data_IF_735748778280
#
_entry.id   IF_735748778280
#
_cell.length_a   1.000
_cell.length_b   1.000
_cell.length_c   1.000
_cell.angle_alpha   90.00
_cell.angle_beta   90.00
_cell.angle_gamma   90.00
#
_symmetry.space_group_name_H-M   'P 1'
#
loop_
_entity.id
_entity.type
_entity.pdbx_description
1 polymer ?
#
# COMPACT_ATOMS: atom_id res chain seq x y z
N UNK A 1 -0.72 -3.43 16.38
CA UNK A 1 -0.68 -1.95 15.55
C UNK A 1 -1.52 -1.67 15.36
N UNK A 2 -2.02 0.11 15.12
CA UNK A 2 -3.51 0.26 14.50
C UNK A 2 -2.97 1.13 13.04
N UNK A 3 -3.94 0.75 12.66
CA UNK A 3 -4.05 1.68 11.04
C UNK A 3 -4.07 3.45 11.36
N UNK A 4 -2.62 3.58 10.87
CA UNK A 4 -2.60 5.39 10.98
C UNK A 4 -3.66 6.13 10.48
N UNK A 5 -4.34 5.53 9.42
CA UNK A 5 -5.04 6.90 8.26
C UNK A 5 -6.74 6.02 8.94
N UNK A 6 -6.95 5.70 10.16
CA UNK A 6 -8.23 5.32 10.44
C UNK A 6 -9.21 6.64 10.74
N UNK A 7 -8.24 7.63 11.43
CA UNK A 7 -9.12 8.69 11.23
C UNK A 7 -9.45 9.72 10.53
N UNK A 8 -8.59 9.26 8.92
CA UNK A 8 -9.33 10.38 7.91
C UNK A 8 -10.73 10.02 7.27
N UNK A 9 -11.47 8.63 7.56
CA UNK A 9 -12.83 8.17 7.90
C UNK A 9 -14.23 8.85 8.38
N UNK A 10 -13.00 9.74 9.35
CA UNK A 10 -14.17 10.60 10.40
C UNK A 10 -14.32 12.06 9.22
N UNK A 11 -13.25 12.36 8.88
CA UNK A 11 -12.96 13.38 8.15
C UNK A 11 -13.42 13.41 6.56
N UNK A 12 -13.53 12.49 6.05
CA UNK A 12 -13.92 11.77 4.39
C UNK A 12 -14.94 10.62 4.40
N UNK A 13 -16.12 10.86 4.51
CA UNK A 13 -17.38 9.60 4.22
C UNK A 13 -16.98 8.72 2.64
N UNK A 14 -16.20 9.22 2.05
CA UNK A 14 -16.21 8.51 0.75
C UNK A 14 -14.53 8.23 0.39
N UNK A 15 -13.81 7.94 1.62
CA UNK A 15 -12.65 7.22 2.11
C UNK A 15 -12.53 6.13 1.55
N UNK A 16 -13.65 5.01 1.82
CA UNK A 16 -13.63 3.46 2.00
C UNK A 16 -14.46 3.70 0.05
N UNK A 17 -15.12 4.32 -0.24
CA UNK A 17 -15.96 4.36 -1.67
C UNK A 17 -14.26 4.31 -2.59
N UNK A 18 -13.60 5.27 -2.15
CA UNK A 18 -12.14 5.40 -3.40
C UNK A 18 -11.39 4.14 -3.35
N UNK A 19 -11.19 3.61 -1.72
CA UNK A 19 -10.16 2.18 -1.41
C UNK A 19 -10.56 1.35 -2.49
N UNK A 20 -12.19 1.09 -2.34
CA UNK A 20 -12.89 -0.29 -2.97
C UNK A 20 -12.88 0.15 -4.62
N UNK A 21 -12.95 1.10 -4.90
CA UNK A 21 -12.39 1.33 -5.99
C UNK A 21 -11.00 1.20 -6.43
N UNK A 22 -9.92 0.99 -5.48
CA UNK A 22 -8.60 0.88 -6.00
C UNK A 22 -8.14 -0.40 -6.17
N UNK A 23 -9.33 -1.06 -5.98
CA UNK A 23 -9.34 -2.90 -5.89
C UNK A 23 -9.19 -3.56 -4.50
N UNK A 24 -9.36 -2.58 -3.51
CA UNK A 24 -9.24 -2.74 -1.91
C UNK A 24 -10.80 -3.97 -1.83
N UNK A 25 -10.47 -4.81 -0.97
CA UNK A 25 -11.37 -5.47 -0.33
C UNK A 25 -12.63 -4.81 0.76
N UNK A 26 -13.76 -4.87 1.34
CA UNK A 26 -14.19 -4.76 2.42
C UNK A 26 -13.09 -5.34 3.71
N UNK A 27 -12.90 -6.22 3.78
CA UNK A 27 -12.06 -6.62 4.50
C UNK A 27 -10.56 -6.06 4.55
N UNK A 28 -9.69 -5.51 3.39
CA UNK A 28 -8.38 -4.20 3.30
C UNK A 28 -8.42 -3.12 3.83
N UNK A 29 -9.97 -2.71 3.75
CA UNK A 29 -10.01 -1.53 4.05
C UNK A 29 -9.55 -1.16 5.93
N UNK A 30 -9.75 -1.91 6.20
CA UNK A 30 -9.32 -2.45 7.87
C UNK A 30 -8.17 -2.54 8.10
N UNK A 31 -7.26 -3.33 6.97
CA UNK A 31 -6.05 -3.98 7.41
C UNK A 31 -5.25 -2.55 7.64
N UNK A 32 -3.84 -2.64 8.19
CA UNK A 32 -2.53 -1.45 8.22
C UNK A 32 -2.38 -1.36 6.44
N UNK A 33 -2.04 -0.11 6.31
CA UNK A 33 -1.77 0.51 4.88
C UNK A 33 -0.25 1.04 4.73
N UNK A 34 0.73 0.60 4.32
CA UNK A 34 1.86 -0.03 4.27
C UNK A 34 2.54 0.82 2.35
N UNK A 35 3.31 2.27 2.17
CA UNK A 35 3.61 2.83 1.38
C UNK A 35 4.91 2.12 1.28
N UNK A 36 4.77 1.28 0.17
CA UNK A 36 6.18 0.73 -0.56
C UNK A 36 6.92 1.45 -1.76
N UNK A 37 7.61 2.49 -1.57
CA UNK A 37 8.17 3.45 -2.72
C UNK A 37 9.32 3.68 -2.12
N UNK A 38 9.86 3.21 -3.70
CA UNK A 38 11.36 2.57 -4.64
C UNK A 38 12.04 3.97 -5.52
N UNK A 39 12.88 3.70 -5.43
CA UNK A 39 13.52 4.93 -6.51
C UNK A 39 14.06 3.91 -7.57
N UNK A 40 13.25 3.17 -8.14
CA UNK A 40 13.00 2.41 -9.75
C UNK A 40 13.08 3.36 -10.84
N UNK A 41 13.58 2.74 -11.75
CA UNK A 41 13.93 3.44 -13.00
C UNK A 41 15.15 3.23 -13.74
N UNK A 42 14.70 2.93 -15.06
CA UNK A 42 15.95 2.38 -16.48
C UNK A 42 17.07 3.14 -16.46
N UNK A 43 16.75 4.31 -16.35
CA UNK A 43 18.48 5.40 -16.76
C UNK A 43 19.56 4.92 -16.25
N UNK A 44 19.55 4.25 -14.74
CA UNK A 44 20.69 4.29 -14.23
C UNK A 44 21.04 2.93 -13.63
N UNK A 45 22.18 1.93 -13.71
CA UNK A 45 22.36 0.34 -12.83
C UNK A 45 22.37 0.79 -11.39
N UNK A 46 22.07 1.55 -10.86
CA UNK A 46 21.71 1.46 -9.01
C UNK A 46 19.93 1.05 -9.37
N UNK A 47 19.35 1.77 -9.88
CA UNK A 47 18.11 1.89 -10.13
C UNK A 47 17.37 0.44 -10.32
N UNK A 48 17.11 0.07 -11.80
CA UNK A 48 16.67 -0.59 -12.62
C UNK A 48 16.40 -2.15 -12.45
N UNK A 49 16.60 -2.29 -11.18
CA UNK A 49 16.45 -3.58 -10.44
C UNK A 49 15.52 -3.55 -9.25
N UNK A 50 15.64 -2.32 -8.82
CA UNK A 50 14.37 -2.09 -7.04
C UNK A 50 13.16 -2.59 -7.32
N UNK A 51 12.11 -2.74 -8.68
CA UNK A 51 11.15 -2.58 -8.70
C UNK A 51 11.01 -4.44 -8.27
N UNK A 52 11.96 -5.11 -8.19
CA UNK A 52 11.77 -6.68 -7.58
C UNK A 52 11.80 -6.63 -6.36
N UNK A 53 12.52 -5.50 -5.73
CA UNK A 53 12.89 -5.58 -4.41
C UNK A 53 11.37 -5.25 -3.54
N UNK A 54 10.29 -3.87 -4.11
CA UNK A 54 9.19 -3.65 -3.81
C UNK A 54 8.61 -4.57 -4.24
N UNK A 55 8.26 -5.61 -5.18
CA UNK A 55 7.15 -6.62 -5.38
C UNK A 55 7.38 -7.76 -4.07
N UNK A 56 8.63 -7.80 -3.51
CA UNK A 56 9.18 -8.95 -2.50
C UNK A 56 8.51 -7.69 -0.87
N UNK A 57 8.66 -6.60 -1.12
CA UNK A 57 8.05 -6.16 -0.13
C UNK A 57 6.80 -6.37 0.02
N UNK A 58 6.25 -5.74 -1.12
CA UNK A 58 4.66 -6.02 -1.43
C UNK A 58 4.49 -7.50 -0.65
N UNK A 59 4.36 -8.23 -1.36
CA UNK A 59 4.24 -9.59 -0.74
C UNK A 59 4.31 -10.16 0.85
N UNK A 60 5.51 -9.37 1.20
CA UNK A 60 5.88 -9.64 2.89
C UNK A 60 4.85 -9.20 3.78
N UNK A 61 4.28 -7.90 2.92
CA UNK A 61 3.49 -7.04 3.66
C UNK A 61 1.58 -7.87 3.88
N UNK A 62 1.44 -8.73 2.65
CA UNK A 62 0.22 -9.01 2.32
C UNK A 62 0.72 -10.39 3.25
N UNK A 63 1.22 -10.98 2.92
CA UNK A 63 1.71 -12.30 3.98
C UNK A 63 1.65 -12.07 5.39
N UNK A 64 2.10 -11.09 5.82
CA UNK A 64 1.55 -10.19 7.36
C UNK A 64 0.23 -9.97 7.72
N UNK A 65 -0.73 -10.11 7.06
CA UNK A 65 -1.53 -9.86 7.04
C UNK A 65 -2.57 -8.23 6.60
N UNK A 66 -1.72 -7.57 6.34
CA UNK A 66 -1.94 -6.20 5.61
C UNK A 66 -1.01 -5.35 4.69
#
# INVERSE_FOLDING_TARGET
MSQKCQHARDLWSQLDALRLGMNYSKEDVNKLQVLVDDCYGESHPGSFHLYRLGDEAVRGVHESGG
#
